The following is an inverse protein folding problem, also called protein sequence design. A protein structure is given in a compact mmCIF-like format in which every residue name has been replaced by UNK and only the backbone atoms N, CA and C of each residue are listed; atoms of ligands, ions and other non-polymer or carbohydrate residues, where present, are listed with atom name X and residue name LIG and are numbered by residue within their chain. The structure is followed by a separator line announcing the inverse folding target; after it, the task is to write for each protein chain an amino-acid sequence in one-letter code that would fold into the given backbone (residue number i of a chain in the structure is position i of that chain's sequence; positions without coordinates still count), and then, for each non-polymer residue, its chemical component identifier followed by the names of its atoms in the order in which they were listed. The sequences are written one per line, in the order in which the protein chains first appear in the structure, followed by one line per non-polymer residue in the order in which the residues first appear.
data_IF_277148001178
#
_entry.id   IF_277148001178
#
_cell.length_a   1.000
_cell.length_b   1.000
_cell.length_c   1.000
_cell.angle_alpha   90.00
_cell.angle_beta   90.00
_cell.angle_gamma   90.00
#
_symmetry.space_group_name_H-M   'P 1'
#
loop_
_entity.id
_entity.type
_entity.pdbx_description
1 polymer ?
#
# COMPACT_ATOMS: atom_id res chain seq x y z
N UNK A 1 7.00 21.07 -6.48
CA UNK A 1 7.12 20.28 -5.13
C UNK A 1 6.28 19.92 -4.39
N UNK A 2 4.99 21.86 -3.75
CA UNK A 2 4.26 21.35 -3.17
C UNK A 2 2.96 21.04 -4.47
N UNK A 3 2.80 21.27 -4.84
CA UNK A 3 1.11 20.94 -5.47
C UNK A 3 1.48 18.97 -5.20
N UNK A 4 2.43 18.19 -5.13
CA UNK A 4 1.77 17.15 -5.10
C UNK A 4 1.62 16.39 -3.66
N UNK A 5 2.68 17.45 -2.87
CA UNK A 5 1.74 17.23 -1.21
C UNK A 5 0.72 17.28 -0.84
N UNK A 6 0.23 18.47 -1.39
CA UNK A 6 -1.27 19.38 -1.57
C UNK A 6 -2.23 18.64 -2.20
N UNK A 7 -1.69 17.76 -3.11
CA UNK A 7 -3.13 16.58 -3.96
C UNK A 7 -2.92 15.41 -2.92
N UNK A 8 -1.88 14.76 -2.50
CA UNK A 8 -1.82 13.89 -1.13
C UNK A 8 -2.72 14.59 -0.31
N UNK A 9 -2.13 15.45 0.52
CA UNK A 9 -3.17 15.66 1.67
C UNK A 9 -4.47 15.97 1.38
N UNK A 10 -4.61 16.98 0.32
CA UNK A 10 -6.58 16.60 -0.07
C UNK A 10 -7.24 15.26 -0.14
N UNK A 11 -6.52 14.46 -1.02
CA UNK A 11 -6.96 13.16 -1.18
C UNK A 11 -6.56 12.34 0.44
N UNK A 12 -6.08 12.43 1.32
CA UNK A 12 -6.12 12.07 2.62
C UNK A 12 -7.47 13.20 3.47
N UNK A 13 -7.49 14.12 3.08
CA UNK A 13 -8.56 14.83 4.26
C UNK A 13 -10.27 14.03 3.42
N UNK A 14 -10.05 13.83 2.17
CA UNK A 14 -11.67 13.25 1.59
C UNK A 14 -11.90 12.25 2.33
N UNK A 15 -10.57 11.55 2.16
CA UNK A 15 -10.70 9.94 2.89
C UNK A 15 -11.20 9.76 4.18
N UNK A 16 -10.61 11.05 5.02
CA UNK A 16 -10.95 11.33 6.69
C UNK A 16 -12.16 11.99 6.68
N UNK A 17 -13.10 12.51 6.11
CA UNK A 17 -13.80 13.37 6.01
C UNK A 17 -14.65 11.81 5.95
N UNK A 18 -15.05 11.27 4.69
CA UNK A 18 -15.39 9.63 4.59
C UNK A 18 -15.97 8.54 5.50
N UNK A 19 -14.67 8.98 6.30
CA UNK A 19 -14.64 7.74 7.27
C UNK A 19 -14.52 8.38 8.64
N UNK A 20 -15.23 9.80 8.69
CA UNK A 20 -15.43 10.49 10.07
C UNK A 20 -14.06 10.61 10.87
N UNK A 21 -12.60 10.44 10.44
CA UNK A 21 -11.89 9.95 11.02
C UNK A 21 -11.33 11.45 11.49
N UNK A 22 -10.04 11.62 12.33
CA UNK A 22 -8.95 12.53 12.39
C UNK A 22 -8.33 12.68 11.21
N UNK A 23 -7.72 13.96 10.83
CA UNK A 23 -6.26 13.89 9.98
C UNK A 23 -4.96 13.60 10.59
N UNK A 24 -5.26 12.81 11.67
CA UNK A 24 -3.87 12.51 13.07
C UNK A 24 -4.40 10.54 12.47
N UNK A 25 -6.05 10.41 12.61
CA UNK A 25 -6.09 9.10 12.57
C UNK A 25 -5.86 8.24 11.36
N UNK A 26 -6.35 9.53 10.42
CA UNK A 26 -5.89 8.93 8.79
C UNK A 26 -4.69 8.79 8.39
N UNK A 27 -3.56 9.52 8.71
CA UNK A 27 -2.42 9.45 8.63
C UNK A 27 -1.76 8.09 9.36
N UNK A 28 -2.53 7.57 10.43
CA UNK A 28 -1.96 6.09 10.72
C UNK A 28 -2.45 5.06 10.13
N UNK A 29 -3.84 5.32 9.68
CA UNK A 29 -3.86 4.43 8.93
C UNK A 29 -3.13 3.87 7.72
N UNK A 30 -3.25 5.06 6.74
CA UNK A 30 -2.33 4.69 5.68
C UNK A 30 -0.69 4.57 5.73
N UNK A 31 -0.36 5.26 6.58
CA UNK A 31 1.37 4.66 6.91
C UNK A 31 1.37 3.33 7.51
N UNK A 32 0.60 3.09 8.60
CA UNK A 32 0.93 1.55 9.47
C UNK A 32 0.04 0.53 8.93
N UNK A 33 -1.68 0.66 8.50
CA UNK A 33 -2.05 -0.24 7.54
C UNK A 33 -1.54 -0.67 5.90
N UNK A 34 -2.32 0.57 5.22
CA UNK A 34 -2.30 0.45 3.90
C UNK A 34 -0.81 0.29 3.34
N UNK A 35 0.12 1.37 3.89
CA UNK A 35 1.71 0.55 3.70
C UNK A 35 1.92 -1.00 3.88
N UNK A 36 1.93 -1.56 4.76
CA UNK A 36 2.24 -2.46 4.70
C UNK A 36 1.64 -3.53 4.39
N UNK A 37 0.27 -3.27 4.24
CA UNK A 37 -0.59 -4.10 3.46
C UNK A 37 -0.24 -4.27 2.12
N UNK A 38 0.00 -3.33 1.59
CA UNK A 38 0.42 -3.27 0.26
C UNK A 38 2.07 -4.06 -0.27
N UNK A 39 2.87 -3.32 0.60
CA UNK A 39 3.68 -4.16 0.88
C UNK A 39 4.11 -5.75 1.11
N UNK A 40 3.11 -6.40 1.69
CA UNK A 40 2.71 -7.53 2.40
C UNK A 40 2.10 -8.30 0.89
N UNK A 41 1.03 -7.39 0.78
CA UNK A 41 0.34 -8.33 -0.90
C UNK A 41 1.51 -8.49 -2.50
N UNK A 42 2.83 -7.33 -2.27
CA UNK A 42 3.60 -7.39 -3.23
C UNK A 42 4.33 -8.39 -3.21
N UNK A 43 4.81 -8.60 -1.73
CA UNK A 43 5.94 -9.68 -1.23
C UNK A 43 5.54 -11.00 -1.30
N UNK A 44 3.89 -11.48 -1.35
CA UNK A 44 3.19 -12.60 -1.45
C UNK A 44 3.18 -12.94 -3.23
N UNK A 45 3.13 -11.92 -3.84
CA UNK A 45 2.97 -12.44 -4.83
C UNK A 45 4.74 -12.27 -5.70
N UNK A 46 5.77 -11.88 -5.15
CA UNK A 46 6.91 -12.14 -5.41
C UNK A 46 6.94 -13.73 -5.24
N UNK A 47 7.17 -13.97 -3.87
CA UNK A 47 7.47 -14.84 -3.44
C UNK A 47 6.32 -16.33 -3.85
N UNK A 48 5.34 -16.10 -4.59
CA UNK A 48 4.67 -17.12 -5.40
C UNK A 48 5.25 -17.24 -6.90
N UNK A 49 5.61 -16.16 -7.27
CA UNK A 49 6.36 -16.18 -8.80
C UNK A 49 7.41 -16.97 -8.54
N UNK A 50 8.51 -16.67 -7.75
CA UNK A 50 9.96 -17.23 -7.54
C UNK A 50 9.76 -18.86 -6.88
N UNK A 51 8.31 -19.45 -6.87
CA UNK A 51 7.92 -20.43 -6.15
C UNK A 51 7.42 -20.99 -7.39
N UNK A 52 6.75 -20.77 -8.27
CA UNK A 52 6.38 -20.85 -10.06
C UNK A 52 7.63 -21.07 -10.49
N UNK A 53 8.46 -20.12 -10.66
CA UNK A 53 9.50 -19.99 -11.72
C UNK A 53 11.09 -20.94 -11.06
N UNK A 54 10.89 -21.32 -9.51
CA UNK A 54 11.83 -22.87 -9.48
C UNK A 54 11.53 -23.91 -9.72
N UNK A 55 9.65 -24.17 -9.49
CA UNK A 55 9.51 -25.79 -10.57
C UNK A 55 9.61 -25.89 -11.92
N UNK A 56 9.23 -24.29 -12.69
CA UNK A 56 9.72 -24.00 -14.27
C UNK A 56 11.08 -24.67 -14.60
N UNK A 57 12.10 -24.69 -13.62
CA UNK A 57 13.51 -24.67 -14.13
C UNK A 57 14.07 -25.92 -13.67
N UNK A 58 13.39 -26.56 -12.70
CA UNK A 58 13.85 -27.88 -12.47
C UNK A 58 12.89 -29.18 -13.22
N UNK A 59 12.36 -28.71 -14.46
CA UNK A 59 11.63 -29.53 -15.54
C UNK A 59 13.09 -29.11 -16.87
N UNK A 60 13.50 -28.28 -16.47
CA UNK A 60 14.39 -28.44 -17.83
C UNK A 60 15.76 -28.90 -17.76
#
# INVERSE_FOLDING_TARGET
MNELFDICVSILYWIAELTGLTYKEANIWIFVIIHPLLTLMLFLMVLRLRARLRNVNDSR
#
